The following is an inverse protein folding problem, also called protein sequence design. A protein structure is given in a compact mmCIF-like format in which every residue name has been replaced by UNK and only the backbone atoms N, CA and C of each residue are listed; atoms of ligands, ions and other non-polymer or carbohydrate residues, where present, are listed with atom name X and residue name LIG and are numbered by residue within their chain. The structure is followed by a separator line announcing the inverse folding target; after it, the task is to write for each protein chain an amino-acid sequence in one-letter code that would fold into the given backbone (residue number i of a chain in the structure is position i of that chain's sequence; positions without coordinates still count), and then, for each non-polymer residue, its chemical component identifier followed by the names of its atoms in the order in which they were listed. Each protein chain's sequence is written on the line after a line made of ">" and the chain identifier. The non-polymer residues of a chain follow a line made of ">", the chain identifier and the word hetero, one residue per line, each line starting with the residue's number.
data_IF_253354664239
#
_entry.id   IF_253354664239
#
_cell.length_a   1.000
_cell.length_b   1.000
_cell.length_c   1.000
_cell.angle_alpha   90.00
_cell.angle_beta   90.00
_cell.angle_gamma   90.00
#
_symmetry.space_group_name_H-M   'P 1'
#
loop_
_entity.id
_entity.type
_entity.pdbx_description
1 polymer ?
#
# COMPACT_ATOMS: atom_id res chain seq x y z
N UNK A 1 8.02 14.39 2.96
CA UNK A 1 7.74 13.49 3.39
C UNK A 1 9.25 12.40 3.24
N UNK A 2 10.24 13.23 3.78
CA UNK A 2 11.25 12.41 4.25
C UNK A 2 11.47 11.18 5.18
N UNK A 3 11.75 10.06 4.65
CA UNK A 3 11.32 8.81 5.18
C UNK A 3 13.38 9.07 6.22
N UNK A 4 12.75 8.63 7.57
CA UNK A 4 13.83 8.41 7.73
C UNK A 4 14.56 7.25 7.43
N UNK A 5 16.17 7.55 7.90
CA UNK A 5 17.22 6.73 6.97
C UNK A 5 16.74 4.87 7.47
N UNK A 6 16.53 5.24 8.55
CA UNK A 6 16.21 3.81 9.47
C UNK A 6 15.35 2.91 9.01
N UNK A 7 14.23 3.61 8.68
CA UNK A 7 13.03 2.54 8.25
C UNK A 7 13.33 2.56 6.65
N UNK A 8 13.71 3.21 5.84
CA UNK A 8 14.19 2.53 4.72
C UNK A 8 15.18 1.69 4.65
N UNK A 9 16.25 1.50 5.79
CA UNK A 9 17.09 0.46 5.27
C UNK A 9 16.58 -0.77 6.23
N UNK A 10 15.18 -0.59 7.05
CA UNK A 10 14.28 -1.94 7.29
C UNK A 10 14.05 -2.06 6.23
N UNK A 11 13.36 -1.98 5.39
CA UNK A 11 12.44 -2.02 4.34
C UNK A 11 12.95 -2.84 2.90
N UNK A 12 14.52 -1.97 3.02
CA UNK A 12 15.60 -3.05 1.69
C UNK A 12 15.95 -4.07 2.32
N UNK A 13 15.90 -4.28 3.96
CA UNK A 13 16.07 -5.73 4.11
C UNK A 13 15.42 -6.66 4.46
N UNK A 14 13.74 -6.28 4.24
CA UNK A 14 12.87 -6.99 4.00
C UNK A 14 12.69 -7.28 2.43
N UNK A 15 12.79 -6.86 1.27
CA UNK A 15 12.72 -6.74 0.08
C UNK A 15 13.44 -7.84 -0.24
N UNK A 16 14.89 -7.34 0.19
CA UNK A 16 15.84 -8.66 -0.09
C UNK A 16 15.91 -9.61 0.17
N UNK A 17 15.03 -9.77 1.52
CA UNK A 17 15.17 -11.23 2.10
C UNK A 17 13.97 -11.76 1.18
N UNK A 18 12.94 -10.87 0.66
CA UNK A 18 11.63 -11.73 0.09
C UNK A 18 12.41 -11.96 -1.14
N UNK A 19 13.16 -11.25 -1.92
CA UNK A 19 13.88 -11.01 -2.96
C UNK A 19 14.62 -12.43 -3.11
N UNK A 20 15.33 -12.97 -2.38
CA UNK A 20 16.19 -14.18 -1.63
C UNK A 20 15.45 -15.19 -1.83
N UNK A 21 14.51 -15.42 -0.88
CA UNK A 21 13.23 -16.58 -0.94
C UNK A 21 12.75 -16.72 -2.27
N UNK A 22 12.29 -15.74 -2.96
CA UNK A 22 11.69 -16.23 -4.26
C UNK A 22 13.10 -16.88 -4.95
N UNK A 23 14.34 -16.38 -5.22
CA UNK A 23 15.30 -16.92 -5.73
C UNK A 23 15.51 -18.39 -5.31
N UNK A 24 15.74 -18.54 -3.85
CA UNK A 24 15.89 -19.69 -3.78
C UNK A 24 14.60 -21.15 -3.81
N UNK A 25 13.23 -20.32 -3.58
CA UNK A 25 11.84 -21.08 -4.32
C UNK A 25 12.28 -21.82 -5.38
N UNK A 26 12.52 -20.91 -6.20
CA UNK A 26 12.90 -21.42 -7.75
C UNK A 26 13.74 -22.07 -8.32
N UNK A 27 14.89 -21.69 -7.15
CA UNK A 27 15.75 -22.61 -7.78
C UNK A 27 15.81 -24.45 -6.92
N UNK A 28 15.24 -24.26 -5.93
CA UNK A 28 14.18 -25.41 -5.20
C UNK A 28 13.53 -26.25 -6.52
N UNK A 29 12.29 -25.74 -6.75
CA UNK A 29 11.76 -26.25 -7.77
C UNK A 29 12.74 -26.71 -9.27
N UNK A 30 13.44 -26.33 -9.44
CA UNK A 30 14.31 -26.64 -10.63
C UNK A 30 15.20 -27.75 -9.55
N UNK A 31 15.88 -27.75 -8.94
CA UNK A 31 16.79 -28.77 -8.22
C UNK A 31 16.00 -30.13 -7.82
N UNK A 32 14.35 -29.97 -7.24
CA UNK A 32 13.84 -31.13 -6.98
C UNK A 32 13.38 -31.66 -8.52
N UNK A 33 12.96 -31.03 -9.59
CA UNK A 33 13.01 -31.51 -11.04
C UNK A 33 13.53 -32.33 -12.03
N UNK A 34 14.49 -32.03 -11.43
CA UNK A 34 16.25 -32.77 -11.41
C UNK A 34 16.52 -33.85 -10.62
N UNK A 35 15.57 -34.14 -9.63
CA UNK A 35 15.92 -35.63 -8.84
C UNK A 35 15.72 -36.94 -9.97
N UNK A 36 16.48 -37.43 -9.98
CA UNK A 36 16.25 -39.02 -11.03
C UNK A 36 15.16 -39.72 -10.28
N UNK A 37 14.38 -40.56 -10.62
CA UNK A 37 13.75 -41.73 -10.28
C UNK A 37 14.53 -42.72 -9.58
N UNK A 38 14.09 -43.47 -8.20
CA UNK A 38 14.79 -44.18 -7.38
C UNK A 38 15.20 -45.64 -7.83
N UNK A 39 14.87 -45.59 -9.50
CA UNK A 39 15.25 -47.17 -9.97
C UNK A 39 16.50 -46.73 -10.85
N UNK A 40 16.75 -45.48 -11.07
CA UNK A 40 18.41 -45.64 -12.00
C UNK A 40 19.52 -45.24 -11.56
N UNK A 41 19.89 -44.94 -10.57
CA UNK A 41 20.16 -44.24 -9.62
C UNK A 41 21.29 -44.50 -8.49
N UNK A 42 22.36 -46.03 -8.81
CA UNK A 42 23.46 -46.32 -8.05
C UNK A 42 24.70 -45.21 -8.23
N UNK A 43 24.60 -43.81 -8.38
CA UNK A 43 25.75 -43.18 -8.18
C UNK A 43 25.74 -41.99 -8.12
N UNK A 44 24.02 -41.29 -8.79
CA UNK A 44 23.87 -39.87 -8.40
C UNK A 44 23.01 -39.43 -7.48
N UNK A 45 22.05 -40.17 -6.71
CA UNK A 45 21.21 -39.71 -5.72
C UNK A 45 21.66 -38.86 -4.27
N UNK A 46 22.92 -39.29 -4.46
CA UNK A 46 23.71 -38.31 -3.44
C UNK A 46 23.73 -36.89 -3.64
N UNK A 47 24.44 -36.81 -4.99
CA UNK A 47 24.43 -35.18 -5.00
C UNK A 47 23.08 -34.40 -5.45
N UNK A 48 22.20 -34.69 -6.05
CA UNK A 48 20.94 -34.14 -6.28
C UNK A 48 19.91 -34.13 -4.94
N UNK A 49 19.66 -34.97 -4.27
CA UNK A 49 18.93 -34.83 -3.24
C UNK A 49 19.72 -34.05 -1.96
N UNK A 50 21.03 -33.91 -2.29
CA UNK A 50 21.83 -32.40 -1.03
C UNK A 50 21.61 -31.24 -1.51
N UNK A 51 21.39 -31.01 -3.14
CA UNK A 51 20.97 -29.53 -3.27
C UNK A 51 19.89 -29.22 -3.11
N UNK A 52 18.86 -30.17 -2.79
CA UNK A 52 17.29 -29.87 -2.55
C UNK A 52 17.43 -29.70 -1.08
N UNK A 53 18.35 -30.47 0.10
CA UNK A 53 18.22 -30.07 0.83
C UNK A 53 18.81 -28.84 1.57
N UNK A 54 19.94 -28.79 0.97
CA UNK A 54 20.17 -27.24 1.19
C UNK A 54 19.48 -26.20 0.72
N UNK A 55 19.13 -26.48 -0.08
CA UNK A 55 17.57 -24.95 -0.92
C UNK A 55 16.43 -25.11 -0.07
N UNK A 56 16.52 -26.05 0.51
CA UNK A 56 15.18 -26.25 1.60
C UNK A 56 15.27 -25.32 2.95
N UNK A 57 17.17 -25.74 3.49
CA UNK A 57 17.29 -24.85 4.42
C UNK A 57 17.45 -23.40 4.28
N UNK A 58 18.08 -23.13 2.87
CA UNK A 58 18.13 -21.89 2.74
C UNK A 58 17.20 -20.88 2.76
N UNK A 59 15.67 -21.51 2.39
CA UNK A 59 14.66 -20.91 2.40
C UNK A 59 14.08 -20.73 3.58
N UNK A 60 14.18 -21.51 4.46
CA UNK A 60 13.67 -21.92 5.64
C UNK A 60 14.52 -20.50 6.70
N UNK A 61 15.79 -20.79 6.46
CA UNK A 61 16.54 -19.44 6.61
C UNK A 61 15.91 -17.81 6.33
N UNK A 62 15.31 -17.96 5.01
CA UNK A 62 14.64 -16.06 5.07
C UNK A 62 13.56 -16.26 5.53
N UNK A 63 12.65 -17.65 5.68
CA UNK A 63 11.33 -16.60 6.33
C UNK A 63 11.14 -17.19 7.83
N UNK A 64 13.02 -17.80 8.60
CA UNK A 64 12.78 -17.10 10.00
C UNK A 64 13.03 -15.65 9.66
N UNK A 65 14.59 -15.43 9.37
CA UNK A 65 14.52 -13.86 9.01
C UNK A 65 13.21 -13.02 8.53
N UNK A 66 12.42 -13.51 7.82
CA UNK A 66 11.76 -12.33 7.44
C UNK A 66 10.36 -12.72 8.77
N UNK A 67 10.27 -13.62 9.42
CA UNK A 67 9.35 -13.73 10.67
C UNK A 67 10.22 -12.65 11.64
N UNK A 68 11.40 -12.74 12.05
CA UNK A 68 11.97 -12.10 13.02
C UNK A 68 11.96 -10.16 12.75
N UNK A 69 11.75 -10.07 11.40
CA UNK A 69 12.06 -8.68 10.87
C UNK A 69 10.32 -8.14 10.64
N UNK A 70 9.31 -8.39 11.00
CA UNK A 70 8.00 -8.66 11.34
C UNK A 70 7.77 -7.04 12.22
N UNK A 71 8.46 -7.14 12.83
CA UNK A 71 8.34 -6.30 14.42
C UNK A 71 8.97 -5.17 14.25
N UNK A 72 9.86 -5.50 13.29
CA UNK A 72 10.67 -3.83 13.02
C UNK A 72 10.34 -2.98 12.22
N UNK A 73 8.98 -2.94 11.62
CA UNK A 73 8.12 -2.09 11.06
C UNK A 73 6.54 -1.62 11.55
N UNK A 74 6.22 -0.06 11.17
CA UNK A 74 5.17 0.07 11.63
C UNK A 74 4.09 0.38 10.37
N UNK A 75 4.86 -0.24 9.44
CA UNK A 75 4.06 0.29 8.11
C UNK A 75 2.60 -0.52 8.30
N UNK A 76 1.68 0.37 8.10
CA UNK A 76 0.15 0.17 7.53
C UNK A 76 -0.23 -0.18 6.23
N UNK A 77 -0.45 -0.53 5.56
CA UNK A 77 -0.94 -1.21 4.27
C UNK A 77 -2.50 -1.44 4.40
N UNK A 78 -3.06 -0.30 3.32
CA UNK A 78 -4.78 -0.83 3.00
C UNK A 78 -4.94 -2.01 2.58
N UNK A 79 -6.14 -2.32 3.06
CA UNK A 79 -6.37 -4.26 2.57
C UNK A 79 -6.75 -3.46 1.38
N UNK A 80 -7.85 -2.80 0.85
CA UNK A 80 -8.02 -2.61 -0.40
C UNK A 80 -6.56 -2.38 -1.89
N UNK A 81 -5.36 -2.40 -1.53
CA UNK A 81 -4.54 -2.23 -2.21
C UNK A 81 -3.81 -3.88 -1.73
N UNK A 82 -3.98 -4.94 -0.77
CA UNK A 82 -3.30 -6.20 -0.83
C UNK A 82 -4.64 -6.90 -1.50
N UNK A 83 -6.11 -6.57 -1.42
CA UNK A 83 -6.81 -6.96 -2.77
C UNK A 83 -6.43 -6.91 -4.37
N UNK A 84 -5.80 -6.05 -4.22
CA UNK A 84 -5.57 -5.40 -5.67
C UNK A 84 -4.34 -6.50 -6.23
N UNK A 85 -3.37 -6.83 -5.64
CA UNK A 85 -2.27 -7.94 -5.52
C UNK A 85 -3.01 -9.54 -5.44
N UNK A 86 -3.67 -9.44 -4.48
CA UNK A 86 -4.36 -10.89 -4.43
C UNK A 86 -4.70 -11.09 -6.10
N UNK A 87 -5.48 -10.29 -6.40
CA UNK A 87 -6.14 -10.16 -7.99
C UNK A 87 -5.14 -10.30 -9.14
N UNK A 88 -3.91 -10.08 -8.83
CA UNK A 88 -3.02 -9.98 -9.98
C UNK A 88 -2.72 -8.56 -10.45
N UNK A 89 -3.72 -7.75 -9.72
CA UNK A 89 -3.56 -6.12 -10.33
C UNK A 89 -2.23 -5.33 -9.96
N UNK A 90 -2.00 -4.00 -10.53
CA UNK A 90 -1.09 -3.45 -9.88
C UNK A 90 -1.53 -2.57 -8.52
N UNK A 91 -1.16 -2.62 -7.38
CA UNK A 91 -1.67 -2.12 -6.19
C UNK A 91 -1.70 -0.18 -6.52
N UNK A 92 -0.89 0.09 -6.63
CA UNK A 92 -0.86 1.80 -7.39
C UNK A 92 -2.04 1.75 -7.79
N UNK A 93 -2.89 1.21 -8.86
CA UNK A 93 -4.22 1.49 -8.99
C UNK A 93 -5.24 2.06 -7.52
N UNK A 94 -5.35 1.39 -6.72
CA UNK A 94 -5.79 2.19 -5.50
C UNK A 94 -5.16 3.13 -4.72
N UNK A 95 -4.21 3.51 -4.79
CA UNK A 95 -3.49 4.72 -4.98
C UNK A 95 -4.22 5.96 -5.52
N UNK A 96 -3.91 5.86 -6.75
CA UNK A 96 -4.37 6.59 -7.72
C UNK A 96 -5.91 6.98 -7.35
N UNK A 97 -6.73 6.14 -7.82
CA UNK A 97 -8.06 6.15 -6.86
C UNK A 97 -9.01 6.78 -6.31
N UNK A 98 -8.20 6.70 -5.15
CA UNK A 98 -8.23 6.86 -4.01
C UNK A 98 -7.83 8.72 -3.90
N UNK A 99 -6.72 8.74 -4.06
CA UNK A 99 -6.08 10.26 -4.82
C UNK A 99 -7.26 11.07 -5.55
N UNK A 100 -7.54 10.61 -6.60
CA UNK A 100 -8.36 11.23 -7.82
C UNK A 100 -10.09 11.16 -6.49
N UNK A 101 -10.54 10.55 -5.70
CA UNK A 101 -11.59 10.60 -5.17
C UNK A 101 -11.61 11.42 -3.85
N UNK A 102 -10.08 11.97 -3.19
CA UNK A 102 -10.60 12.60 -2.17
C UNK A 102 -10.39 13.86 -3.13
N UNK A 103 -9.51 14.25 -4.05
CA UNK A 103 -9.70 15.40 -5.33
C UNK A 103 -10.86 15.84 -5.61
N UNK A 104 -12.03 14.91 -6.09
CA UNK A 104 -13.28 15.15 -6.13
C UNK A 104 -13.90 15.59 -5.26
N UNK A 105 -13.70 14.76 -3.85
CA UNK A 105 -14.71 15.61 -2.67
C UNK A 105 -14.22 16.82 -2.43
N UNK A 106 -12.85 17.02 -2.23
CA UNK A 106 -12.08 18.11 -1.82
C UNK A 106 -13.11 19.11 -2.92
N UNK A 107 -13.09 18.98 -4.24
CA UNK A 107 -13.81 20.14 -5.01
C UNK A 107 -14.90 20.38 -5.14
N UNK A 108 -15.94 19.44 -4.57
CA UNK A 108 -17.24 19.32 -4.56
C UNK A 108 -17.63 20.10 -2.85
N UNK A 109 -16.90 19.57 -2.24
CA UNK A 109 -17.02 19.91 -0.47
C UNK A 109 -16.83 21.79 -0.70
N UNK A 110 -16.02 21.93 -1.65
CA UNK A 110 -15.72 23.39 -1.70
C UNK A 110 -16.35 24.12 -2.72
N UNK A 111 -16.99 23.83 -3.68
CA UNK A 111 -18.09 24.41 -4.09
C UNK A 111 -18.84 24.48 -3.43
N UNK A 112 -19.43 23.15 -2.92
CA UNK A 112 -20.96 23.65 -1.73
C UNK A 112 -20.35 24.97 -0.93
N UNK A 113 -19.51 25.11 0.15
CA UNK A 113 -19.27 25.55 0.88
C UNK A 113 -19.20 27.11 0.13
N UNK A 114 -19.29 27.61 -1.14
CA UNK A 114 -18.91 28.49 -2.23
C UNK A 114 -20.23 28.99 -2.61
N UNK A 115 -20.95 27.81 -3.17
CA UNK A 115 -22.52 28.17 -3.12
C UNK A 115 -23.38 28.45 -1.52
N UNK A 116 -22.73 28.13 -0.59
CA UNK A 116 -23.82 28.86 0.71
C UNK A 116 -23.60 30.25 0.81
N UNK A 117 -21.64 30.27 0.69
CA UNK A 117 -21.49 31.49 1.19
C UNK A 117 -22.04 32.79 -0.48
N UNK A 118 -22.69 32.48 -1.71
CA UNK A 118 -23.37 32.86 -2.49
C UNK A 118 -24.51 33.52 -1.90
N UNK A 119 -25.50 32.47 -1.83
CA UNK A 119 -26.53 32.76 -1.10
C UNK A 119 -26.70 33.00 0.42
N UNK A 120 -25.64 33.37 0.86
CA UNK A 120 -26.11 34.11 2.29
C UNK A 120 -25.93 35.64 1.86
N UNK A 121 -24.88 35.79 1.04
CA UNK A 121 -24.90 37.29 0.13
C UNK A 121 -26.23 38.07 -0.23
N UNK A 122 -26.81 36.91 -1.38
CA UNK A 122 -27.77 37.11 -2.11
C UNK A 122 -28.77 37.29 -0.66
N UNK A 123 -28.81 36.76 -0.62
CA UNK A 123 -29.99 37.12 1.18
C UNK A 123 -29.91 38.14 1.79
N UNK A 124 -28.68 38.56 2.36
CA UNK A 124 -28.28 39.68 3.25
C UNK A 124 -28.54 40.77 2.21
N UNK A 125 -28.20 40.73 1.18
CA UNK A 125 -28.64 41.68 0.15
C UNK A 125 -30.43 42.07 0.22
N UNK A 126 -30.86 41.00 0.11
CA UNK A 126 -32.32 41.26 -0.29
C UNK A 126 -33.25 41.44 0.88
N UNK A 127 -32.70 40.84 2.84
CA UNK A 127 -32.75 41.69 3.28
C UNK A 127 -32.63 42.88 3.60
N UNK A 128 -31.81 43.30 3.33
CA UNK A 128 -30.85 45.06 3.61
C UNK A 128 -31.56 45.74 2.38
N UNK A 129 -32.27 45.33 1.16
CA UNK A 129 -32.40 46.58 0.36
C UNK A 129 -34.25 46.61 0.46
N UNK A 130 -35.07 45.13 1.30
CA UNK A 130 -35.95 45.30 2.08
C UNK A 130 -36.87 45.83 3.47
N UNK A 131 -35.56 45.40 3.95
CA UNK A 131 -36.14 45.93 5.62
C UNK A 131 -34.68 46.90 6.52
N UNK A 132 -34.74 47.96 6.12
CA UNK A 132 -33.37 49.06 6.50
C UNK A 132 -33.39 49.02 7.77
N UNK A 133 -34.22 48.73 8.55
CA UNK A 133 -33.71 48.51 10.33
C UNK A 133 -33.01 47.73 10.42
N UNK A 134 -32.80 46.71 9.67
CA UNK A 134 -32.12 45.35 9.62
C UNK A 134 -30.77 45.28 9.05
N UNK A 135 -30.14 46.30 8.50
CA UNK A 135 -28.70 46.72 7.94
C UNK A 135 -28.00 46.66 8.74
N UNK A 136 -27.82 47.03 9.77
CA UNK A 136 -27.07 46.89 11.04
C UNK A 136 -26.38 45.43 11.38
N UNK A 137 -27.61 44.34 11.81
CA UNK A 137 -27.54 43.27 12.29
C UNK A 137 -27.32 42.23 11.59
N UNK A 138 -27.55 42.67 10.23
CA UNK A 138 -26.89 41.99 8.99
C UNK A 138 -25.63 41.62 8.76
N UNK A 139 -25.28 42.93 8.76
CA UNK A 139 -23.67 43.44 8.71
C UNK A 139 -22.31 43.07 9.32
N UNK A 140 -23.58 42.88 10.91
CA UNK A 140 -22.59 42.48 11.99
C UNK A 140 -21.99 40.97 11.65
N UNK A 141 -23.22 40.31 11.38
CA UNK A 141 -23.20 38.96 10.85
C UNK A 141 -22.48 38.37 9.61
N UNK A 142 -22.48 38.93 8.63
CA UNK A 142 -21.17 38.35 7.90
C UNK A 142 -20.36 38.26 8.02
N UNK A 143 -19.76 36.75 8.24
CA UNK A 143 -18.80 36.15 8.59
C UNK A 143 -18.20 35.68 7.72
#
# INVERSE_FOLDING_TARGET
>A
MEKKPEEEAILNNIETSLTGLSQSLLELGVAASEVPPAEESESKEGESSRVVSDKVQESLGFLTKLNDLKGNTELRVPLEAIDQVDQGKNPGVYTKDFIEQVAGENMFMNGKLNAVKTYQDILATGIMENFTELVQEVEKRRI
#
